data_IF_541666877639
#
_entry.id   IF_541666877639
#
_cell.length_a   1.000
_cell.length_b   1.000
_cell.length_c   1.000
_cell.angle_alpha   90.00
_cell.angle_beta   90.00
_cell.angle_gamma   90.00
#
_symmetry.space_group_name_H-M   'P 1'
#
loop_
_entity.id
_entity.type
_entity.pdbx_description
1 polymer ?
2 non-polymer ?
3 non-polymer ?
4 water ?
#
# COMPACT_ATOMS: atom_id res chain seq x y z
N UNK A 1 -18.08 -29.41 -21.65
CA UNK A 1 -19.38 -29.94 -22.13
C UNK A 1 -20.20 -28.80 -22.76
N UNK A 2 -20.91 -28.01 -21.94
CA UNK A 2 -21.79 -26.90 -22.39
C UNK A 2 -20.94 -25.77 -22.98
N UNK A 3 -19.88 -25.39 -22.26
CA UNK A 3 -19.02 -24.21 -22.55
C UNK A 3 -19.87 -22.95 -22.80
N UNK A 4 -20.98 -22.79 -22.08
CA UNK A 4 -21.75 -21.50 -22.04
C UNK A 4 -20.83 -20.45 -21.38
N UNK A 5 -20.65 -19.29 -22.03
CA UNK A 5 -19.73 -18.23 -21.51
C UNK A 5 -20.36 -17.55 -20.29
N UNK A 6 -21.65 -17.77 -20.07
CA UNK A 6 -22.29 -17.61 -18.74
C UNK A 6 -21.73 -18.70 -17.81
N UNK A 7 -20.74 -18.32 -17.01
CA UNK A 7 -20.19 -19.11 -15.88
C UNK A 7 -20.76 -18.57 -14.58
N UNK A 8 -21.78 -19.25 -14.05
CA UNK A 8 -22.45 -18.89 -12.78
C UNK A 8 -21.83 -19.61 -11.60
N UNK A 9 -21.39 -20.89 -11.68
CA UNK A 9 -20.82 -21.55 -10.51
C UNK A 9 -19.64 -20.69 -10.04
N UNK A 10 -19.76 -20.09 -8.85
CA UNK A 10 -18.66 -19.37 -8.17
C UNK A 10 -17.88 -20.42 -7.36
N UNK A 11 -16.80 -20.03 -6.67
CA UNK A 11 -15.89 -20.94 -5.94
C UNK A 11 -15.35 -22.00 -6.91
N UNK A 12 -15.37 -21.75 -8.23
CA UNK A 12 -15.12 -22.77 -9.28
C UNK A 12 -14.69 -22.09 -10.58
N UNK A 13 -14.38 -22.87 -11.62
CA UNK A 13 -14.15 -22.39 -13.01
C UNK A 13 -13.03 -21.33 -12.96
N UNK A 14 -11.87 -21.66 -12.37
CA UNK A 14 -10.72 -20.73 -12.30
C UNK A 14 -9.42 -21.52 -12.51
N UNK A 15 -8.99 -21.61 -13.76
CA UNK A 15 -7.67 -22.14 -14.15
C UNK A 15 -6.60 -21.07 -14.01
N UNK A 16 -5.34 -21.49 -13.88
CA UNK A 16 -4.16 -20.62 -13.62
C UNK A 16 -3.24 -20.60 -14.85
N UNK A 17 -2.47 -19.52 -15.05
CA UNK A 17 -1.87 -19.10 -16.36
C UNK A 17 -2.96 -19.10 -17.43
N UNK A 18 -4.11 -18.46 -17.15
CA UNK A 18 -5.28 -18.38 -18.05
C UNK A 18 -4.81 -17.78 -19.39
N UNK A 19 -4.75 -18.61 -20.43
CA UNK A 19 -4.59 -18.20 -21.85
C UNK A 19 -5.99 -18.07 -22.48
N UNK A 20 -6.97 -17.74 -21.63
CA UNK A 20 -8.23 -17.03 -21.97
C UNK A 20 -8.06 -15.52 -21.82
N UNK A 21 -8.47 -14.93 -20.69
CA UNK A 21 -8.26 -13.47 -20.42
C UNK A 21 -8.17 -13.19 -18.92
N UNK A 22 -7.16 -12.40 -18.54
CA UNK A 22 -6.86 -12.03 -17.13
C UNK A 22 -6.96 -10.52 -16.97
N UNK A 23 -7.91 -10.06 -16.16
CA UNK A 23 -8.25 -8.62 -15.97
C UNK A 23 -7.78 -8.14 -14.60
N UNK A 24 -6.87 -7.16 -14.57
CA UNK A 24 -6.33 -6.54 -13.33
C UNK A 24 -7.10 -5.25 -13.00
N UNK A 25 -7.75 -5.20 -11.85
CA UNK A 25 -8.59 -4.04 -11.41
C UNK A 25 -8.01 -3.44 -10.12
N UNK A 26 -7.97 -2.11 -10.07
CA UNK A 26 -7.56 -1.37 -8.85
C UNK A 26 -8.67 -1.54 -7.81
N UNK A 27 -8.39 -2.21 -6.69
CA UNK A 27 -9.36 -2.34 -5.56
C UNK A 27 -9.75 -0.94 -5.08
N UNK A 28 -10.87 -0.82 -4.36
CA UNK A 28 -11.31 0.43 -3.73
C UNK A 28 -12.31 1.17 -4.61
N UNK A 29 -12.30 2.51 -4.58
CA UNK A 29 -13.36 3.32 -5.23
C UNK A 29 -13.29 3.17 -6.75
N UNK A 30 -12.12 2.84 -7.31
CA UNK A 30 -12.00 2.57 -8.77
C UNK A 30 -12.85 1.35 -9.11
N UNK A 31 -12.66 0.25 -8.38
CA UNK A 31 -13.40 -1.02 -8.62
C UNK A 31 -14.89 -0.72 -8.68
N UNK A 32 -15.41 -0.09 -7.62
CA UNK A 32 -16.85 0.27 -7.47
C UNK A 32 -17.35 0.90 -8.78
N UNK A 33 -16.60 1.88 -9.31
CA UNK A 33 -16.97 2.64 -10.53
C UNK A 33 -16.64 1.83 -11.79
N UNK A 34 -15.75 0.82 -11.68
CA UNK A 34 -15.34 -0.04 -12.83
C UNK A 34 -16.45 -1.05 -13.17
N UNK A 35 -16.94 -1.78 -12.16
CA UNK A 35 -17.86 -2.94 -12.33
C UNK A 35 -19.11 -2.57 -13.12
N UNK A 36 -19.76 -1.41 -12.85
CA UNK A 36 -20.88 -0.96 -13.68
C UNK A 36 -20.62 -1.12 -15.18
N UNK A 37 -19.43 -0.72 -15.63
CA UNK A 37 -19.06 -0.74 -17.08
C UNK A 37 -18.86 -2.20 -17.51
N UNK A 38 -18.28 -3.00 -16.63
CA UNK A 38 -18.10 -4.46 -16.85
C UNK A 38 -19.47 -5.13 -16.89
N UNK A 39 -20.34 -4.74 -15.95
CA UNK A 39 -21.76 -5.17 -15.91
C UNK A 39 -22.33 -5.08 -17.33
N UNK A 40 -22.15 -3.93 -17.99
CA UNK A 40 -22.77 -3.62 -19.32
C UNK A 40 -21.89 -4.24 -20.43
N UNK A 41 -21.07 -5.24 -20.12
CA UNK A 41 -20.40 -6.14 -21.09
C UNK A 41 -20.69 -7.61 -20.71
N UNK A 42 -21.58 -7.81 -19.74
CA UNK A 42 -21.95 -9.14 -19.21
C UNK A 42 -20.85 -9.75 -18.35
N UNK A 43 -20.02 -8.91 -17.72
CA UNK A 43 -18.89 -9.32 -16.86
C UNK A 43 -19.12 -8.79 -15.44
N UNK A 44 -19.33 -9.69 -14.49
CA UNK A 44 -19.56 -9.38 -13.06
C UNK A 44 -18.90 -10.44 -12.18
N UNK A 45 -18.37 -10.03 -11.03
CA UNK A 45 -17.91 -10.96 -9.96
C UNK A 45 -19.13 -11.66 -9.37
N UNK A 46 -18.89 -12.76 -8.64
CA UNK A 46 -19.98 -13.66 -8.17
C UNK A 46 -19.96 -13.78 -6.64
N UNK A 47 -19.13 -12.98 -5.96
CA UNK A 47 -19.22 -12.74 -4.50
C UNK A 47 -18.61 -11.37 -4.21
N UNK A 48 -18.85 -10.82 -3.01
CA UNK A 48 -18.16 -9.57 -2.58
C UNK A 48 -16.69 -9.91 -2.43
N UNK A 49 -15.80 -9.31 -3.27
CA UNK A 49 -14.37 -9.63 -3.25
C UNK A 49 -13.70 -9.16 -1.95
N UNK A 50 -14.21 -8.05 -1.41
CA UNK A 50 -13.83 -7.47 -0.10
C UNK A 50 -14.01 -8.53 1.00
N UNK A 51 -15.10 -9.30 0.93
CA UNK A 51 -15.44 -10.38 1.90
C UNK A 51 -15.03 -11.76 1.36
N UNK A 52 -14.10 -11.82 0.41
CA UNK A 52 -13.67 -13.11 -0.21
C UNK A 52 -12.22 -13.39 0.16
N UNK A 53 -11.90 -14.66 0.37
CA UNK A 53 -10.54 -15.14 0.69
C UNK A 53 -9.75 -15.34 -0.61
N UNK A 54 -10.48 -15.46 -1.73
CA UNK A 54 -9.87 -15.65 -3.09
C UNK A 54 -8.93 -14.48 -3.39
N UNK A 55 -7.84 -14.75 -4.11
CA UNK A 55 -6.94 -13.73 -4.73
C UNK A 55 -7.27 -13.61 -6.23
N UNK A 56 -7.66 -14.73 -6.85
CA UNK A 56 -8.12 -14.78 -8.27
C UNK A 56 -9.61 -15.15 -8.30
N UNK A 57 -10.44 -14.28 -8.87
CA UNK A 57 -11.90 -14.45 -9.00
C UNK A 57 -12.26 -14.95 -10.40
N UNK A 58 -13.19 -15.93 -10.53
CA UNK A 58 -13.84 -16.21 -11.81
C UNK A 58 -15.00 -15.20 -11.98
N UNK A 59 -15.50 -15.03 -13.22
CA UNK A 59 -16.54 -14.02 -13.52
C UNK A 59 -17.74 -14.65 -14.20
N UNK A 60 -18.81 -13.87 -14.38
CA UNK A 60 -20.03 -14.30 -15.11
C UNK A 60 -19.62 -14.84 -16.49
N UNK A 61 -18.60 -14.23 -17.09
CA UNK A 61 -18.00 -14.65 -18.38
C UNK A 61 -16.92 -15.70 -18.09
N UNK A 62 -16.91 -16.79 -18.87
CA UNK A 62 -16.14 -18.02 -18.52
C UNK A 62 -14.69 -17.88 -19.00
N UNK A 63 -14.41 -16.94 -19.91
CA UNK A 63 -13.08 -16.76 -20.54
C UNK A 63 -12.31 -15.64 -19.83
N UNK A 64 -12.90 -15.09 -18.76
CA UNK A 64 -12.44 -13.86 -18.06
C UNK A 64 -12.31 -14.19 -16.56
N UNK A 65 -11.10 -14.05 -16.01
CA UNK A 65 -10.87 -14.07 -14.54
C UNK A 65 -10.46 -12.66 -14.10
N UNK A 66 -10.67 -12.33 -12.82
CA UNK A 66 -10.36 -10.98 -12.27
C UNK A 66 -9.33 -11.07 -11.15
N UNK A 67 -8.41 -10.11 -11.14
CA UNK A 67 -7.50 -9.81 -10.00
C UNK A 67 -7.94 -8.48 -9.41
N UNK A 68 -8.06 -8.39 -8.09
CA UNK A 68 -8.28 -7.11 -7.36
C UNK A 68 -6.93 -6.71 -6.77
N UNK A 69 -6.27 -5.72 -7.37
CA UNK A 69 -4.86 -5.38 -7.03
C UNK A 69 -4.79 -4.00 -6.39
N UNK A 70 -3.78 -3.78 -5.54
CA UNK A 70 -3.35 -2.41 -5.14
C UNK A 70 -3.08 -1.64 -6.44
N UNK A 71 -3.61 -0.43 -6.55
CA UNK A 71 -3.66 0.34 -7.82
C UNK A 71 -2.26 0.32 -8.45
N UNK A 72 -1.24 0.56 -7.63
CA UNK A 72 0.18 0.65 -8.04
C UNK A 72 0.65 -0.60 -8.81
N UNK A 73 0.11 -1.79 -8.51
CA UNK A 73 0.54 -3.09 -9.09
C UNK A 73 -0.12 -3.37 -10.44
N UNK A 74 -1.28 -2.77 -10.74
CA UNK A 74 -2.08 -3.11 -11.95
C UNK A 74 -1.17 -3.01 -13.18
N UNK A 75 -0.51 -1.86 -13.42
CA UNK A 75 0.34 -1.72 -14.60
C UNK A 75 1.49 -2.72 -14.51
N UNK A 76 1.98 -2.99 -13.29
CA UNK A 76 3.09 -3.96 -13.07
C UNK A 76 2.68 -5.30 -13.68
N UNK A 77 1.52 -5.84 -13.32
CA UNK A 77 1.03 -7.16 -13.79
C UNK A 77 0.84 -7.15 -15.32
N UNK A 78 0.25 -6.09 -15.87
CA UNK A 78 -0.09 -6.03 -17.33
C UNK A 78 1.20 -5.82 -18.13
N UNK A 79 2.05 -4.91 -17.66
CA UNK A 79 3.41 -4.67 -18.22
C UNK A 79 4.06 -6.03 -18.49
N UNK A 80 3.99 -6.94 -17.51
CA UNK A 80 4.70 -8.26 -17.54
C UNK A 80 3.85 -9.34 -18.23
N UNK A 81 2.60 -9.03 -18.57
CA UNK A 81 1.68 -9.97 -19.25
C UNK A 81 1.14 -11.03 -18.32
N UNK A 82 1.38 -10.88 -17.01
CA UNK A 82 0.67 -11.63 -15.95
C UNK A 82 -0.83 -11.42 -16.20
N UNK A 83 -1.22 -10.16 -16.41
CA UNK A 83 -2.58 -9.74 -16.82
C UNK A 83 -2.57 -9.32 -18.30
N UNK A 84 -3.60 -9.74 -19.04
CA UNK A 84 -3.77 -9.45 -20.49
C UNK A 84 -4.16 -7.98 -20.65
N UNK A 85 -4.93 -7.45 -19.70
CA UNK A 85 -5.43 -6.05 -19.69
C UNK A 85 -5.85 -5.65 -18.27
N UNK A 86 -5.95 -4.35 -18.01
CA UNK A 86 -6.21 -3.81 -16.67
C UNK A 86 -6.83 -2.42 -16.70
N UNK A 87 -7.33 -1.99 -15.55
CA UNK A 87 -7.95 -0.65 -15.33
C UNK A 87 -7.18 0.03 -14.20
N UNK A 88 -6.50 1.13 -14.53
CA UNK A 88 -5.64 1.91 -13.62
C UNK A 88 -5.84 3.40 -13.84
N UNK A 89 -5.81 4.17 -12.75
CA UNK A 89 -5.79 5.63 -12.80
C UNK A 89 -4.63 6.14 -13.62
N UNK A 90 -4.89 7.13 -14.48
CA UNK A 90 -3.87 7.84 -15.30
C UNK A 90 -2.71 8.31 -14.40
N UNK A 91 -3.04 8.74 -13.18
CA UNK A 91 -2.06 9.13 -12.13
C UNK A 91 -1.03 8.01 -11.97
N UNK A 92 -1.51 6.80 -11.65
CA UNK A 92 -0.68 5.58 -11.42
C UNK A 92 0.13 5.31 -12.70
N UNK A 93 -0.56 5.27 -13.85
CA UNK A 93 0.02 4.90 -15.16
C UNK A 93 1.18 5.84 -15.49
N UNK A 94 0.95 7.14 -15.30
CA UNK A 94 1.96 8.20 -15.59
C UNK A 94 3.14 8.06 -14.62
N UNK A 95 2.86 7.86 -13.33
CA UNK A 95 3.92 7.73 -12.28
C UNK A 95 4.73 6.45 -12.56
N UNK A 96 4.03 5.32 -12.76
CA UNK A 96 4.62 3.97 -12.95
C UNK A 96 5.44 3.95 -14.25
N UNK A 97 4.86 4.45 -15.34
CA UNK A 97 5.43 4.31 -16.69
C UNK A 97 4.63 3.34 -17.56
N UNK A 98 4.51 3.65 -18.85
CA UNK A 98 3.78 2.83 -19.87
C UNK A 98 4.79 2.15 -20.81
N UNK A 99 5.00 0.83 -20.63
CA UNK A 99 6.07 0.07 -21.33
C UNK A 99 5.46 -0.90 -22.35
N UNK A 100 5.19 -2.15 -21.97
CA UNK A 100 4.68 -3.21 -22.88
C UNK A 100 3.15 -3.22 -22.82
N UNK A 101 2.55 -2.05 -23.06
CA UNK A 101 1.10 -1.78 -22.78
C UNK A 101 0.54 -0.82 -23.82
N UNK A 102 -0.73 -1.02 -24.18
CA UNK A 102 -1.56 -0.06 -24.95
C UNK A 102 -2.57 0.57 -23.98
N UNK A 103 -2.62 1.90 -23.93
CA UNK A 103 -3.70 2.63 -23.23
C UNK A 103 -4.81 2.85 -24.26
N UNK A 104 -5.89 2.08 -24.17
CA UNK A 104 -6.93 2.00 -25.22
C UNK A 104 -8.10 2.93 -24.90
N UNK A 105 -8.40 3.19 -23.63
CA UNK A 105 -9.68 3.84 -23.25
C UNK A 105 -9.51 4.73 -22.03
N UNK A 106 -9.94 5.99 -22.14
CA UNK A 106 -10.37 6.83 -21.01
C UNK A 106 -11.79 6.40 -20.63
N UNK A 107 -11.95 5.70 -19.51
CA UNK A 107 -13.24 5.14 -19.07
C UNK A 107 -14.12 6.25 -18.45
N UNK A 108 -13.54 7.43 -18.22
CA UNK A 108 -14.23 8.62 -17.65
C UNK A 108 -14.86 8.23 -16.30
N UNK A 109 -14.26 7.28 -15.58
CA UNK A 109 -14.71 6.89 -14.20
C UNK A 109 -13.58 7.20 -13.23
N UNK A 110 -13.87 7.16 -11.93
CA UNK A 110 -12.95 7.62 -10.85
C UNK A 110 -12.20 8.85 -11.35
N UNK A 111 -12.93 9.81 -11.92
CA UNK A 111 -12.36 11.08 -12.47
C UNK A 111 -12.01 11.98 -11.28
N UNK A 112 -10.89 12.69 -11.41
CA UNK A 112 -10.36 13.60 -10.35
C UNK A 112 -9.16 14.33 -10.93
N UNK A 113 -8.53 15.19 -10.12
CA UNK A 113 -7.38 16.03 -10.56
C UNK A 113 -6.21 15.81 -9.60
N UNK A 114 -5.02 15.51 -10.14
CA UNK A 114 -3.78 15.47 -9.33
C UNK A 114 -3.45 16.90 -8.91
N UNK A 115 -3.47 17.17 -7.61
CA UNK A 115 -3.40 18.54 -7.03
C UNK A 115 -2.33 18.59 -5.94
N UNK A 116 -1.69 19.76 -5.77
CA UNK A 116 -0.97 20.10 -4.52
C UNK A 116 -2.03 20.46 -3.48
N UNK A 117 -1.68 20.41 -2.20
CA UNK A 117 -2.58 20.73 -1.06
C UNK A 117 -1.76 21.10 0.18
N UNK A 118 -2.30 21.94 1.06
CA UNK A 118 -1.67 22.34 2.33
C UNK A 118 -2.69 22.50 3.43
N UNK A 119 -2.24 22.71 4.67
CA UNK A 119 -3.11 23.12 5.81
C UNK A 119 -3.83 24.41 5.41
N UNK A 120 -5.12 24.53 5.74
CA UNK A 120 -5.91 25.73 5.35
C UNK A 120 -5.22 26.96 5.96
N UNK A 121 -4.97 27.98 5.15
CA UNK A 121 -4.38 29.27 5.56
C UNK A 121 -2.92 29.10 5.93
N UNK A 122 -2.15 28.38 5.10
CA UNK A 122 -0.71 28.09 5.35
C UNK A 122 0.15 29.08 4.56
N UNK A 123 1.31 29.44 5.13
CA UNK A 123 2.33 30.33 4.55
C UNK A 123 3.45 29.47 3.95
N UNK A 124 3.71 29.60 2.65
CA UNK A 124 4.82 28.88 1.98
C UNK A 124 6.06 28.94 2.88
N UNK A 125 6.52 27.81 3.47
CA UNK A 125 7.76 27.80 4.24
C UNK A 125 8.97 28.12 3.34
N UNK A 126 10.17 28.21 3.93
CA UNK A 126 11.29 29.02 3.38
C UNK A 126 12.24 28.19 2.49
N UNK A 127 12.78 27.07 2.99
CA UNK A 127 13.87 26.30 2.33
C UNK A 127 13.39 25.55 1.09
N UNK A 128 14.09 24.49 0.69
CA UNK A 128 13.52 23.44 -0.22
C UNK A 128 12.17 23.06 0.38
N UNK A 129 11.08 23.08 -0.39
CA UNK A 129 9.75 22.59 0.07
C UNK A 129 9.82 21.08 0.31
N UNK A 130 9.31 20.61 1.46
CA UNK A 130 9.06 19.18 1.74
C UNK A 130 7.68 18.83 1.19
N UNK A 131 7.61 17.87 0.25
CA UNK A 131 6.34 17.39 -0.37
C UNK A 131 6.16 15.90 -0.06
N UNK A 132 5.16 15.57 0.75
CA UNK A 132 4.69 14.19 0.98
C UNK A 132 3.84 13.76 -0.21
N UNK A 133 4.18 12.65 -0.88
CA UNK A 133 3.40 12.16 -2.04
C UNK A 133 3.70 10.70 -2.34
N UNK A 134 2.66 9.98 -2.79
CA UNK A 134 2.77 8.66 -3.46
C UNK A 134 3.41 8.87 -4.85
N UNK A 135 3.03 9.97 -5.52
CA UNK A 135 3.40 10.27 -6.94
C UNK A 135 4.70 11.08 -6.95
N UNK A 136 5.82 10.42 -6.70
CA UNK A 136 7.17 11.07 -6.59
C UNK A 136 7.53 11.68 -7.94
N UNK A 137 7.75 10.85 -8.96
CA UNK A 137 8.14 11.30 -10.33
C UNK A 137 7.26 12.47 -10.76
N UNK A 138 5.95 12.31 -10.66
CA UNK A 138 4.94 13.30 -11.16
C UNK A 138 5.13 14.62 -10.41
N UNK A 139 5.30 14.55 -9.09
CA UNK A 139 5.64 15.74 -8.26
C UNK A 139 7.00 16.30 -8.70
N UNK A 140 8.02 15.43 -8.82
CA UNK A 140 9.41 15.86 -9.19
C UNK A 140 9.36 16.60 -10.54
N UNK A 141 8.68 15.99 -11.51
CA UNK A 141 8.47 16.51 -12.88
C UNK A 141 7.68 17.83 -12.82
N UNK A 142 6.64 17.91 -11.98
CA UNK A 142 5.71 19.08 -11.92
C UNK A 142 6.43 20.31 -11.36
N UNK A 143 7.24 20.15 -10.32
CA UNK A 143 8.00 21.28 -9.72
C UNK A 143 9.17 21.62 -10.65
N UNK A 144 9.68 20.61 -11.38
CA UNK A 144 10.67 20.79 -12.47
C UNK A 144 10.06 21.64 -13.58
N UNK A 145 8.75 21.51 -13.83
CA UNK A 145 7.97 22.34 -14.80
C UNK A 145 8.07 23.82 -14.41
N UNK A 146 8.06 24.09 -13.11
CA UNK A 146 8.10 25.47 -12.54
C UNK A 146 9.55 25.86 -12.24
N UNK A 147 10.52 25.02 -12.61
CA UNK A 147 11.96 25.31 -12.47
C UNK A 147 12.41 25.29 -11.02
N UNK A 148 11.55 24.81 -10.11
CA UNK A 148 11.85 24.63 -8.66
C UNK A 148 12.38 23.22 -8.43
N UNK A 149 13.23 23.05 -7.42
CA UNK A 149 13.61 21.75 -6.82
C UNK A 149 12.99 21.65 -5.43
N UNK A 150 12.56 20.44 -5.06
CA UNK A 150 11.84 20.14 -3.79
C UNK A 150 12.47 18.91 -3.13
N UNK A 151 12.34 18.80 -1.81
CA UNK A 151 12.53 17.52 -1.08
C UNK A 151 11.22 16.74 -1.16
N UNK A 152 11.25 15.57 -1.77
CA UNK A 152 10.10 14.62 -1.85
C UNK A 152 10.18 13.67 -0.65
N UNK A 153 9.03 13.23 -0.13
CA UNK A 153 8.90 12.16 0.90
C UNK A 153 7.91 11.13 0.38
N UNK A 154 8.33 9.92 0.03
CA UNK A 154 7.40 8.88 -0.53
C UNK A 154 6.49 8.41 0.59
N UNK A 155 5.19 8.38 0.34
CA UNK A 155 4.17 7.77 1.23
C UNK A 155 3.39 6.72 0.45
N UNK A 156 2.95 5.67 1.12
CA UNK A 156 2.15 4.57 0.52
C UNK A 156 0.69 4.71 0.98
N UNK A 157 0.47 5.15 2.22
CA UNK A 157 -0.85 5.16 2.88
C UNK A 157 -1.54 6.51 2.81
N UNK A 158 -2.07 7.00 3.94
CA UNK A 158 -2.82 8.28 4.00
C UNK A 158 -1.86 9.44 3.73
N UNK A 159 -2.01 10.11 2.57
CA UNK A 159 -1.31 11.37 2.24
C UNK A 159 -1.99 12.54 2.99
N UNK A 160 -3.29 12.36 3.31
CA UNK A 160 -4.13 13.35 4.02
C UNK A 160 -3.52 13.69 5.37
N UNK A 161 -2.90 12.72 6.04
CA UNK A 161 -2.41 12.83 7.44
C UNK A 161 -1.15 13.70 7.52
N UNK A 162 -0.26 13.57 6.53
CA UNK A 162 1.11 14.11 6.57
C UNK A 162 1.14 15.54 7.11
N UNK A 163 0.43 16.50 6.46
CA UNK A 163 0.65 17.92 6.75
C UNK A 163 0.09 18.35 8.11
N UNK A 164 -0.88 17.59 8.65
CA UNK A 164 -1.55 17.85 9.95
C UNK A 164 -0.54 17.67 11.09
N UNK A 165 0.28 16.63 10.96
CA UNK A 165 1.35 16.25 11.94
C UNK A 165 2.66 16.91 11.53
N UNK A 166 2.62 17.76 10.50
CA UNK A 166 3.77 18.56 10.05
C UNK A 166 4.87 17.68 9.50
N UNK A 167 4.51 16.73 8.64
CA UNK A 167 5.45 15.89 7.86
C UNK A 167 5.80 16.64 6.58
N UNK A 168 4.82 16.85 5.71
CA UNK A 168 4.98 17.70 4.51
C UNK A 168 4.65 19.15 4.80
N UNK A 169 5.36 20.08 4.16
CA UNK A 169 4.92 21.48 3.95
C UNK A 169 3.67 21.45 3.08
N UNK A 170 3.69 20.60 2.05
CA UNK A 170 2.55 20.35 1.14
C UNK A 170 2.45 18.85 0.85
N UNK A 171 1.37 18.45 0.18
CA UNK A 171 1.14 17.07 -0.33
C UNK A 171 0.75 17.15 -1.81
N UNK A 172 0.99 16.07 -2.55
CA UNK A 172 0.39 15.86 -3.90
C UNK A 172 -0.44 14.58 -3.85
N UNK A 173 -1.75 14.71 -4.06
CA UNK A 173 -2.68 13.55 -4.13
C UNK A 173 -3.68 13.83 -5.25
N UNK A 174 -4.44 12.81 -5.66
CA UNK A 174 -5.59 12.97 -6.59
C UNK A 174 -6.78 13.50 -5.77
N UNK A 175 -7.56 14.42 -6.35
CA UNK A 175 -8.67 15.16 -5.67
C UNK A 175 -9.93 15.08 -6.54
N UNK A 176 -11.01 14.49 -6.00
CA UNK A 176 -12.33 14.41 -6.66
C UNK A 176 -13.06 15.75 -6.49
N UNK A 177 -13.31 16.14 -5.23
CA UNK A 177 -14.01 17.39 -4.85
C UNK A 177 -13.21 18.11 -3.76
N UNK A 178 -12.36 17.38 -3.04
CA UNK A 178 -11.52 17.92 -1.95
C UNK A 178 -12.37 18.28 -0.75
N UNK A 179 -13.53 17.63 -0.59
CA UNK A 179 -14.42 17.80 0.58
C UNK A 179 -13.74 17.12 1.78
N UNK A 180 -13.37 15.85 1.62
CA UNK A 180 -12.59 15.05 2.62
C UNK A 180 -11.40 15.90 3.12
N UNK A 181 -10.72 16.56 2.17
CA UNK A 181 -9.56 17.47 2.42
C UNK A 181 -9.97 18.58 3.39
N UNK A 182 -10.98 19.39 3.01
CA UNK A 182 -11.48 20.54 3.81
C UNK A 182 -11.91 20.04 5.18
N UNK A 183 -12.62 18.91 5.22
CA UNK A 183 -13.16 18.27 6.44
C UNK A 183 -12.01 17.97 7.44
N UNK A 184 -10.79 17.72 6.95
CA UNK A 184 -9.58 17.48 7.79
C UNK A 184 -8.73 18.75 7.87
N UNK A 185 -9.32 19.92 7.60
CA UNK A 185 -8.64 21.22 7.67
C UNK A 185 -7.50 21.36 6.67
N UNK A 186 -7.66 20.83 5.45
CA UNK A 186 -6.71 21.01 4.32
C UNK A 186 -7.42 21.69 3.15
N UNK A 187 -6.67 22.26 2.20
CA UNK A 187 -7.23 22.90 0.99
C UNK A 187 -6.50 22.42 -0.26
N UNK A 188 -7.22 21.99 -1.32
CA UNK A 188 -6.61 21.80 -2.64
C UNK A 188 -6.07 23.14 -3.16
N UNK A 189 -4.91 23.13 -3.81
CA UNK A 189 -4.19 24.35 -4.24
C UNK A 189 -4.03 24.34 -5.76
N UNK A 190 -3.02 23.65 -6.29
CA UNK A 190 -2.61 23.76 -7.72
C UNK A 190 -2.89 22.44 -8.43
N UNK A 191 -3.66 22.52 -9.51
CA UNK A 191 -3.98 21.38 -10.41
C UNK A 191 -2.73 21.05 -11.24
N UNK A 192 -2.24 19.82 -11.15
CA UNK A 192 -1.01 19.34 -11.86
C UNK A 192 -1.42 18.70 -13.19
N UNK A 193 -2.48 17.89 -13.17
CA UNK A 193 -3.25 17.46 -14.39
C UNK A 193 -4.53 16.74 -13.97
N UNK A 194 -5.46 16.59 -14.92
CA UNK A 194 -6.72 15.82 -14.78
C UNK A 194 -6.35 14.33 -14.78
N UNK A 195 -7.18 13.51 -14.13
CA UNK A 195 -6.96 12.05 -13.93
C UNK A 195 -8.31 11.32 -14.07
N UNK A 196 -8.29 10.14 -14.68
CA UNK A 196 -9.44 9.19 -14.74
C UNK A 196 -8.91 7.78 -14.88
N UNK A 197 -9.71 6.77 -14.53
CA UNK A 197 -9.38 5.35 -14.82
C UNK A 197 -9.22 5.16 -16.32
N UNK A 198 -8.19 4.42 -16.74
CA UNK A 198 -7.92 4.14 -18.18
C UNK A 198 -7.79 2.63 -18.37
N UNK A 199 -8.23 2.13 -19.52
CA UNK A 199 -8.05 0.69 -19.87
C UNK A 199 -6.68 0.53 -20.51
N UNK A 200 -5.91 -0.47 -20.08
CA UNK A 200 -4.60 -0.80 -20.68
C UNK A 200 -4.61 -2.27 -21.07
N UNK A 201 -3.85 -2.61 -22.12
CA UNK A 201 -3.72 -3.99 -22.66
C UNK A 201 -2.23 -4.29 -22.90
N UNK A 202 -1.71 -5.36 -22.28
CA UNK A 202 -0.37 -5.94 -22.62
C UNK A 202 -0.29 -6.03 -24.15
N UNK A 203 0.75 -5.48 -24.75
CA UNK A 203 0.87 -5.41 -26.22
C UNK A 203 0.80 -6.80 -26.82
N UNK A 204 1.55 -7.76 -26.29
CA UNK A 204 1.55 -9.17 -26.75
C UNK A 204 0.11 -9.71 -26.70
N UNK A 205 -0.46 -9.77 -25.50
CA UNK A 205 -1.87 -10.20 -25.25
C UNK A 205 -2.80 -9.62 -26.32
N UNK A 206 -2.60 -8.35 -26.67
CA UNK A 206 -3.42 -7.60 -27.65
C UNK A 206 -3.33 -8.23 -29.03
N UNK A 207 -2.11 -8.52 -29.48
CA UNK A 207 -1.87 -9.22 -30.77
C UNK A 207 -2.56 -10.60 -30.71
N UNK A 208 -2.30 -11.32 -29.62
CA UNK A 208 -2.53 -12.79 -29.53
C UNK A 208 -4.01 -13.11 -29.33
N UNK A 209 -4.70 -12.42 -28.42
CA UNK A 209 -6.06 -12.81 -27.95
C UNK A 209 -7.14 -11.92 -28.59
N UNK A 210 -6.92 -11.47 -29.83
CA UNK A 210 -7.71 -10.42 -30.50
C UNK A 210 -9.21 -10.79 -30.51
N UNK A 211 -9.51 -12.08 -30.68
CA UNK A 211 -10.89 -12.67 -30.77
C UNK A 211 -11.71 -12.30 -29.54
N UNK A 212 -11.12 -12.45 -28.36
CA UNK A 212 -11.80 -12.23 -27.06
C UNK A 212 -11.91 -10.74 -26.80
N UNK A 213 -10.81 -10.00 -27.05
CA UNK A 213 -10.63 -8.57 -26.67
C UNK A 213 -11.61 -7.69 -27.45
N UNK A 214 -11.64 -7.81 -28.78
CA UNK A 214 -12.45 -6.92 -29.65
C UNK A 214 -13.84 -6.72 -29.03
N UNK A 215 -14.65 -7.78 -28.86
CA UNK A 215 -16.02 -7.62 -28.39
C UNK A 215 -16.10 -6.84 -27.06
N UNK A 216 -15.25 -7.19 -26.10
CA UNK A 216 -15.23 -6.60 -24.73
C UNK A 216 -14.98 -5.08 -24.85
N UNK A 217 -13.89 -4.72 -25.51
CA UNK A 217 -13.50 -3.30 -25.78
C UNK A 217 -14.74 -2.59 -26.35
N UNK A 218 -15.25 -3.10 -27.48
CA UNK A 218 -16.43 -2.53 -28.18
C UNK A 218 -17.52 -2.20 -27.17
N UNK A 219 -17.89 -3.16 -26.31
CA UNK A 219 -19.01 -3.01 -25.33
C UNK A 219 -18.65 -1.96 -24.27
N UNK A 220 -17.39 -1.96 -23.82
CA UNK A 220 -16.86 -0.98 -22.84
C UNK A 220 -16.91 0.43 -23.46
N UNK A 221 -16.43 0.56 -24.70
CA UNK A 221 -16.50 1.82 -25.48
C UNK A 221 -17.93 2.37 -25.41
N UNK A 222 -18.92 1.53 -25.75
CA UNK A 222 -20.36 1.90 -25.89
C UNK A 222 -20.92 2.31 -24.53
N UNK A 223 -20.53 1.58 -23.48
CA UNK A 223 -20.94 1.81 -22.07
C UNK A 223 -20.63 3.25 -21.63
N UNK A 224 -19.56 3.82 -22.19
CA UNK A 224 -19.21 5.27 -22.06
C UNK A 224 -19.83 5.98 -23.28
N UNK A 225 -20.80 6.87 -23.05
CA UNK A 225 -21.48 7.64 -24.13
C UNK A 225 -20.90 9.06 -24.13
N UNK A 226 -19.59 9.19 -23.92
CA UNK A 226 -18.92 10.51 -23.81
C UNK A 226 -18.70 11.05 -25.23
N UNK A 227 -19.75 11.58 -25.85
CA UNK A 227 -19.67 12.10 -27.26
C UNK A 227 -20.14 13.55 -27.30
N UNK B 1 4.63 23.04 34.53
CA UNK B 1 4.53 21.85 35.42
C UNK B 1 3.07 21.68 35.89
N UNK B 2 2.26 20.98 35.09
CA UNK B 2 0.92 20.45 35.48
C UNK B 2 1.08 18.97 35.84
N UNK B 3 0.07 18.37 36.48
CA UNK B 3 0.15 17.01 37.08
C UNK B 3 -0.81 16.02 36.39
N UNK B 4 -1.90 16.49 35.76
CA UNK B 4 -2.91 15.62 35.08
C UNK B 4 -2.23 14.92 33.90
N UNK B 5 -2.38 13.60 33.81
CA UNK B 5 -1.76 12.75 32.73
C UNK B 5 -2.80 11.82 32.08
N UNK B 6 -3.89 11.51 32.80
CA UNK B 6 -4.95 10.56 32.37
C UNK B 6 -5.94 11.31 31.48
N UNK B 7 -6.58 10.63 30.52
CA UNK B 7 -7.60 11.23 29.61
C UNK B 7 -8.52 10.16 28.98
N UNK B 8 -9.79 10.10 29.40
CA UNK B 8 -10.83 9.21 28.83
C UNK B 8 -11.64 9.87 27.71
N UNK B 9 -11.79 11.22 27.65
CA UNK B 9 -12.32 11.85 26.44
C UNK B 9 -11.70 11.22 25.18
N UNK B 10 -12.52 10.50 24.41
CA UNK B 10 -12.19 10.08 23.02
C UNK B 10 -12.68 11.20 22.11
N UNK B 11 -12.28 11.21 20.84
CA UNK B 11 -12.68 12.30 19.89
C UNK B 11 -12.50 13.63 20.63
N UNK B 12 -11.37 13.77 21.33
CA UNK B 12 -11.01 14.98 22.12
C UNK B 12 -9.51 15.21 22.11
N UNK B 13 -9.08 16.33 22.70
CA UNK B 13 -7.64 16.68 22.91
C UNK B 13 -6.96 16.60 21.53
N UNK B 14 -6.17 15.55 21.24
CA UNK B 14 -5.49 15.29 19.94
C UNK B 14 -4.89 16.60 19.39
N UNK B 15 -5.16 16.97 18.13
CA UNK B 15 -4.74 18.26 17.57
C UNK B 15 -3.41 18.11 16.86
N UNK B 16 -2.70 19.23 16.62
CA UNK B 16 -1.60 19.30 15.60
C UNK B 16 -0.28 19.66 16.27
N UNK B 17 0.83 19.12 15.71
CA UNK B 17 2.24 19.34 16.13
C UNK B 17 2.38 19.05 17.63
N UNK B 18 1.87 17.91 18.08
CA UNK B 18 1.91 17.49 19.51
C UNK B 18 3.38 17.47 19.96
N UNK B 19 3.78 18.45 20.79
CA UNK B 19 5.05 18.47 21.54
C UNK B 19 4.80 17.87 22.94
N UNK B 20 3.82 16.96 23.00
CA UNK B 20 3.72 15.83 23.96
C UNK B 20 4.44 14.61 23.40
N UNK B 21 3.73 13.70 22.71
CA UNK B 21 4.31 12.49 22.07
C UNK B 21 3.40 11.95 20.98
N UNK B 22 4.00 11.57 19.84
CA UNK B 22 3.30 11.05 18.64
C UNK B 22 3.78 9.62 18.34
N UNK B 23 2.87 8.65 18.44
CA UNK B 23 3.18 7.21 18.26
C UNK B 23 2.64 6.69 16.92
N UNK B 24 3.53 6.20 16.05
CA UNK B 24 3.19 5.60 14.74
C UNK B 24 3.12 4.07 14.85
N UNK B 25 1.95 3.48 14.57
CA UNK B 25 1.72 2.01 14.66
C UNK B 25 1.36 1.44 13.30
N UNK B 26 1.90 0.26 12.98
CA UNK B 26 1.53 -0.49 11.76
C UNK B 26 0.09 -0.99 11.94
N UNK B 27 -0.65 -1.22 10.85
CA UNK B 27 -2.15 -1.30 10.86
C UNK B 27 -2.66 -2.75 10.82
N UNK B 28 -1.77 -3.74 10.66
CA UNK B 28 -2.16 -5.13 10.36
C UNK B 28 -2.20 -5.99 11.61
N UNK B 29 -1.73 -7.24 11.48
CA UNK B 29 -1.58 -8.20 12.62
C UNK B 29 -0.70 -7.59 13.71
N UNK B 30 0.25 -6.73 13.33
CA UNK B 30 1.16 -6.00 14.25
C UNK B 30 0.30 -5.24 15.27
N UNK B 31 -0.61 -4.39 14.80
CA UNK B 31 -1.40 -3.49 15.68
C UNK B 31 -2.04 -4.32 16.78
N UNK B 32 -2.80 -5.34 16.37
CA UNK B 32 -3.57 -6.24 17.27
C UNK B 32 -2.65 -6.68 18.41
N UNK B 33 -1.45 -7.15 18.06
CA UNK B 33 -0.46 -7.71 19.02
C UNK B 33 0.28 -6.58 19.74
N UNK B 34 0.27 -5.35 19.19
CA UNK B 34 0.97 -4.17 19.77
C UNK B 34 0.21 -3.65 21.01
N UNK B 35 -1.09 -3.39 20.84
CA UNK B 35 -1.95 -2.62 21.80
C UNK B 35 -1.93 -3.26 23.19
N UNK B 36 -2.04 -4.61 23.30
CA UNK B 36 -1.92 -5.28 24.60
C UNK B 36 -0.75 -4.74 25.42
N UNK B 37 0.42 -4.59 24.78
CA UNK B 37 1.69 -4.19 25.44
C UNK B 37 1.58 -2.72 25.82
N UNK B 38 0.96 -1.90 24.96
CA UNK B 38 0.69 -0.48 25.25
C UNK B 38 -0.28 -0.36 26.42
N UNK B 39 -1.32 -1.20 26.41
CA UNK B 39 -2.26 -1.34 27.54
C UNK B 39 -1.46 -1.38 28.84
N UNK B 40 -0.44 -2.25 28.92
CA UNK B 40 0.45 -2.48 30.09
C UNK B 40 1.10 -1.18 30.56
N UNK B 41 1.31 -0.22 29.65
CA UNK B 41 2.04 1.04 29.91
C UNK B 41 1.05 2.17 30.19
N UNK B 42 -0.24 1.83 30.32
CA UNK B 42 -1.34 2.78 30.54
C UNK B 42 -1.63 3.59 29.29
N UNK B 43 -1.36 3.02 28.12
CA UNK B 43 -1.60 3.69 26.80
C UNK B 43 -2.58 2.82 26.01
N UNK B 44 -3.80 3.31 25.81
CA UNK B 44 -4.88 2.57 25.11
C UNK B 44 -5.74 3.57 24.34
N UNK B 45 -6.22 3.18 23.16
CA UNK B 45 -7.22 3.98 22.41
C UNK B 45 -8.56 3.91 23.16
N UNK B 46 -9.48 4.78 22.78
CA UNK B 46 -10.75 5.03 23.52
C UNK B 46 -11.94 4.82 22.60
N UNK B 47 -11.72 4.21 21.42
CA UNK B 47 -12.74 3.91 20.38
C UNK B 47 -12.12 2.88 19.42
N UNK B 48 -12.93 2.23 18.59
CA UNK B 48 -12.39 1.34 17.52
C UNK B 48 -11.88 2.25 16.40
N UNK B 49 -10.56 2.30 16.15
CA UNK B 49 -9.99 3.16 15.12
C UNK B 49 -10.37 2.70 13.71
N UNK B 50 -10.55 1.39 13.55
CA UNK B 50 -11.06 0.72 12.33
C UNK B 50 -12.42 1.32 11.95
N UNK B 51 -13.27 1.60 12.94
CA UNK B 51 -14.64 2.17 12.76
C UNK B 51 -14.64 3.68 13.06
N UNK B 52 -13.48 4.34 12.99
CA UNK B 52 -13.36 5.80 13.24
C UNK B 52 -12.98 6.50 11.93
N UNK B 53 -13.57 7.67 11.69
CA UNK B 53 -13.22 8.54 10.53
C UNK B 53 -11.97 9.35 10.88
N UNK B 54 -11.69 9.49 12.18
CA UNK B 54 -10.53 10.19 12.76
C UNK B 54 -9.24 9.64 12.15
N UNK B 55 -8.25 10.51 11.94
CA UNK B 55 -6.91 10.15 11.39
C UNK B 55 -5.88 10.13 12.54
N UNK B 56 -6.02 11.05 13.51
CA UNK B 56 -5.14 11.13 14.71
C UNK B 56 -5.98 10.81 15.94
N UNK B 57 -5.65 9.72 16.62
CA UNK B 57 -6.38 9.21 17.81
C UNK B 57 -5.74 9.78 19.06
N UNK B 58 -6.55 10.26 20.03
CA UNK B 58 -6.05 10.51 21.38
C UNK B 58 -6.05 9.19 22.16
N UNK B 59 -5.31 9.14 23.28
CA UNK B 59 -5.12 7.90 24.08
C UNK B 59 -5.50 8.14 25.53
N UNK B 60 -5.50 7.07 26.32
CA UNK B 60 -5.70 7.10 27.79
C UNK B 60 -4.74 8.12 28.42
N UNK B 61 -3.53 8.25 27.88
CA UNK B 61 -2.56 9.30 28.29
C UNK B 61 -2.82 10.57 27.48
N UNK B 62 -2.81 11.72 28.17
CA UNK B 62 -3.09 13.05 27.58
C UNK B 62 -1.84 13.54 26.83
N UNK B 63 -0.68 12.88 27.02
CA UNK B 63 0.64 13.30 26.46
C UNK B 63 0.94 12.52 25.18
N UNK B 64 0.05 11.61 24.78
CA UNK B 64 0.30 10.59 23.73
C UNK B 64 -0.88 10.58 22.75
N UNK B 65 -0.62 10.85 21.46
CA UNK B 65 -1.58 10.62 20.34
C UNK B 65 -1.08 9.46 19.48
N UNK B 66 -1.99 8.78 18.77
CA UNK B 66 -1.64 7.58 17.95
C UNK B 66 -2.02 7.81 16.49
N UNK B 67 -1.13 7.36 15.60
CA UNK B 67 -1.37 7.23 14.14
C UNK B 67 -1.39 5.73 13.83
N UNK B 68 -2.36 5.29 13.03
CA UNK B 68 -2.39 3.91 12.48
C UNK B 68 -1.96 4.03 11.02
N UNK B 69 -0.73 3.64 10.69
CA UNK B 69 -0.15 3.81 9.33
C UNK B 69 -0.06 2.47 8.61
N UNK B 70 0.05 2.48 7.28
CA UNK B 70 0.54 1.31 6.51
C UNK B 70 1.97 1.05 7.00
N UNK B 71 2.32 -0.22 7.22
CA UNK B 71 3.61 -0.63 7.85
C UNK B 71 4.74 0.15 7.20
N UNK B 72 4.73 0.22 5.86
CA UNK B 72 5.74 0.89 5.00
C UNK B 72 6.02 2.34 5.45
N UNK B 73 5.02 3.07 5.95
CA UNK B 73 5.09 4.52 6.25
C UNK B 73 5.66 4.77 7.66
N UNK B 74 5.56 3.80 8.57
CA UNK B 74 5.90 4.02 10.01
C UNK B 74 7.31 4.57 10.12
N UNK B 75 8.32 3.91 9.53
CA UNK B 75 9.69 4.38 9.65
C UNK B 75 9.78 5.75 8.94
N UNK B 76 9.04 5.92 7.84
CA UNK B 76 9.02 7.22 7.10
C UNK B 76 8.71 8.35 8.10
N UNK B 77 7.59 8.23 8.83
CA UNK B 77 7.13 9.26 9.79
C UNK B 77 8.17 9.50 10.89
N UNK B 78 8.71 8.43 11.48
CA UNK B 78 9.64 8.53 12.66
C UNK B 78 11.00 9.06 12.18
N UNK B 79 11.49 8.52 11.06
CA UNK B 79 12.71 9.01 10.35
C UNK B 79 12.67 10.55 10.35
N UNK B 80 11.53 11.12 9.96
CA UNK B 80 11.36 12.58 9.73
C UNK B 80 10.95 13.30 11.02
N UNK B 81 10.65 12.57 12.09
CA UNK B 81 10.26 13.15 13.38
C UNK B 81 8.82 13.67 13.37
N UNK B 82 8.08 13.37 12.32
CA UNK B 82 6.60 13.50 12.27
C UNK B 82 6.05 12.73 13.47
N UNK B 83 6.54 11.51 13.66
CA UNK B 83 6.30 10.65 14.86
C UNK B 83 7.56 10.61 15.72
N UNK B 84 7.39 10.72 17.04
CA UNK B 84 8.48 10.71 18.05
C UNK B 84 9.02 9.29 18.18
N UNK B 85 8.15 8.29 18.02
CA UNK B 85 8.50 6.84 18.10
C UNK B 85 7.41 6.01 17.40
N UNK B 86 7.73 4.76 17.07
CA UNK B 86 6.84 3.88 16.29
C UNK B 86 7.16 2.41 16.46
N UNK B 87 6.27 1.55 15.94
CA UNK B 87 6.41 0.07 15.95
C UNK B 87 6.31 -0.43 14.50
N UNK B 88 7.38 -1.03 13.97
CA UNK B 88 7.44 -1.55 12.58
C UNK B 88 8.15 -2.91 12.54
N UNK B 89 7.70 -3.78 11.63
CA UNK B 89 8.39 -5.04 11.30
C UNK B 89 9.82 -4.80 10.85
N UNK B 90 10.75 -5.59 11.38
CA UNK B 90 12.20 -5.56 11.04
C UNK B 90 12.39 -5.64 9.52
N UNK B 91 11.54 -6.39 8.84
CA UNK B 91 11.50 -6.52 7.36
C UNK B 91 11.42 -5.12 6.76
N UNK B 92 10.39 -4.37 7.12
CA UNK B 92 10.12 -2.98 6.64
C UNK B 92 11.33 -2.10 7.00
N UNK B 93 11.74 -2.15 8.27
CA UNK B 93 12.81 -1.29 8.83
C UNK B 93 14.10 -1.50 8.03
N UNK B 94 14.45 -2.76 7.78
CA UNK B 94 15.68 -3.12 7.02
C UNK B 94 15.55 -2.65 5.57
N UNK B 95 14.38 -2.85 4.94
CA UNK B 95 14.13 -2.46 3.53
C UNK B 95 14.18 -0.93 3.42
N UNK B 96 13.45 -0.23 4.29
CA UNK B 96 13.38 1.25 4.34
C UNK B 96 14.77 1.83 4.65
N UNK B 97 15.46 1.23 5.62
CA UNK B 97 16.80 1.66 6.03
C UNK B 97 16.74 3.11 6.46
N UNK B 98 15.94 3.37 7.49
CA UNK B 98 15.71 4.71 8.07
C UNK B 98 17.04 5.23 8.64
N UNK B 99 17.11 6.53 8.92
CA UNK B 99 18.35 7.22 9.36
C UNK B 99 18.24 7.65 10.82
N UNK B 100 17.45 8.69 11.08
CA UNK B 100 17.46 9.48 12.33
C UNK B 100 16.60 8.78 13.39
N UNK B 101 16.97 7.53 13.72
CA UNK B 101 16.11 6.59 14.49
C UNK B 101 16.97 5.69 15.37
N UNK B 102 16.45 5.38 16.56
CA UNK B 102 16.98 4.33 17.47
C UNK B 102 16.02 3.14 17.45
N UNK B 103 16.54 1.94 17.20
CA UNK B 103 15.77 0.68 17.38
C UNK B 103 16.05 0.21 18.81
N UNK B 104 15.09 0.39 19.71
CA UNK B 104 15.31 0.18 21.16
C UNK B 104 14.84 -1.20 21.61
N UNK B 105 13.84 -1.80 20.95
CA UNK B 105 13.16 -3.00 21.49
C UNK B 105 12.73 -3.96 20.38
N UNK B 106 13.17 -5.22 20.50
CA UNK B 106 12.54 -6.38 19.82
C UNK B 106 11.32 -6.77 20.66
N UNK B 107 10.12 -6.48 20.17
CA UNK B 107 8.85 -6.71 20.91
C UNK B 107 8.47 -8.20 20.86
N UNK B 108 9.14 -8.97 19.99
CA UNK B 108 8.90 -10.42 19.77
C UNK B 108 7.41 -10.67 19.51
N UNK B 109 6.74 -9.74 18.83
CA UNK B 109 5.35 -9.90 18.35
C UNK B 109 5.37 -9.85 16.83
N UNK B 110 4.26 -10.20 16.18
CA UNK B 110 4.15 -10.38 14.72
C UNK B 110 5.47 -11.00 14.20
N UNK B 111 5.91 -12.05 14.88
CA UNK B 111 7.16 -12.79 14.56
C UNK B 111 6.92 -13.61 13.30
N UNK B 112 7.94 -13.68 12.45
CA UNK B 112 7.89 -14.40 11.15
C UNK B 112 9.29 -14.39 10.54
N UNK B 113 9.46 -15.00 9.37
CA UNK B 113 10.77 -15.14 8.70
C UNK B 113 10.64 -14.65 7.26
N UNK B 114 11.50 -13.71 6.85
CA UNK B 114 11.57 -13.28 5.43
C UNK B 114 12.16 -14.43 4.62
N UNK B 115 11.38 -14.98 3.69
CA UNK B 115 11.69 -16.24 2.97
C UNK B 115 11.51 -16.03 1.46
N UNK B 116 12.28 -16.75 0.65
CA UNK B 116 11.95 -16.98 -0.80
C UNK B 116 10.83 -18.03 -0.84
N UNK B 117 10.12 -18.13 -1.97
CA UNK B 117 8.98 -19.06 -2.15
C UNK B 117 8.73 -19.31 -3.64
N UNK B 118 8.22 -20.50 -3.98
CA UNK B 118 7.90 -20.90 -5.36
C UNK B 118 6.56 -21.64 -5.45
N UNK B 119 6.05 -21.80 -6.66
CA UNK B 119 4.89 -22.68 -6.95
C UNK B 119 5.26 -24.09 -6.50
N UNK B 120 4.30 -24.83 -5.91
CA UNK B 120 4.53 -26.23 -5.45
C UNK B 120 5.04 -27.04 -6.64
N UNK B 121 6.19 -27.71 -6.47
CA UNK B 121 6.98 -28.32 -7.56
C UNK B 121 7.44 -27.30 -8.60
N UNK B 122 7.99 -26.16 -8.17
CA UNK B 122 8.55 -25.12 -9.08
C UNK B 122 9.79 -25.68 -9.80
N UNK B 123 10.02 -25.22 -11.02
CA UNK B 123 11.19 -25.58 -11.87
C UNK B 123 12.23 -24.45 -11.81
N UNK B 124 13.44 -24.71 -11.31
CA UNK B 124 14.55 -23.71 -11.37
C UNK B 124 14.59 -23.18 -12.80
N UNK B 125 14.24 -21.90 -13.06
CA UNK B 125 14.30 -21.36 -14.43
C UNK B 125 15.74 -21.21 -14.89
N UNK B 126 15.92 -20.68 -16.11
CA UNK B 126 17.23 -20.40 -16.75
C UNK B 126 17.47 -18.88 -16.81
N UNK B 127 18.74 -18.46 -16.82
CA UNK B 127 19.15 -17.05 -16.97
C UNK B 127 19.02 -16.27 -15.66
N UNK B 128 18.68 -14.98 -15.74
CA UNK B 128 18.56 -14.11 -14.52
C UNK B 128 17.12 -14.23 -13.98
N UNK B 129 16.98 -14.71 -12.74
CA UNK B 129 15.67 -15.05 -12.13
C UNK B 129 14.84 -13.78 -11.94
N UNK B 130 13.55 -13.84 -12.29
CA UNK B 130 12.51 -12.82 -11.94
C UNK B 130 12.01 -13.11 -10.51
N UNK B 131 12.17 -12.12 -9.61
CA UNK B 131 11.64 -12.19 -8.21
C UNK B 131 10.63 -11.07 -8.01
N UNK B 132 9.37 -11.42 -7.79
CA UNK B 132 8.30 -10.51 -7.34
C UNK B 132 8.45 -10.29 -5.84
N UNK B 133 8.58 -9.03 -5.39
CA UNK B 133 8.75 -8.73 -3.95
C UNK B 133 8.48 -7.25 -3.66
N UNK B 134 7.90 -7.01 -2.48
CA UNK B 134 7.80 -5.70 -1.80
C UNK B 134 9.20 -5.30 -1.34
N UNK B 135 9.99 -6.28 -0.86
CA UNK B 135 11.32 -6.06 -0.22
C UNK B 135 12.40 -6.16 -1.29
N UNK B 136 12.51 -5.13 -2.13
CA UNK B 136 13.46 -5.09 -3.28
C UNK B 136 14.90 -5.17 -2.74
N UNK B 137 15.35 -4.13 -2.04
CA UNK B 137 16.72 -4.03 -1.47
C UNK B 137 17.10 -5.34 -0.80
N UNK B 138 16.24 -5.84 0.10
CA UNK B 138 16.52 -7.04 0.94
C UNK B 138 16.72 -8.26 0.04
N UNK B 139 15.85 -8.43 -0.96
CA UNK B 139 16.02 -9.46 -2.01
C UNK B 139 17.32 -9.21 -2.78
N UNK B 140 17.54 -7.97 -3.26
CA UNK B 140 18.74 -7.60 -4.06
C UNK B 140 20.01 -7.94 -3.26
N UNK B 141 20.03 -7.53 -1.99
CA UNK B 141 21.13 -7.74 -1.01
C UNK B 141 21.31 -9.26 -0.79
N UNK B 142 20.21 -10.01 -0.64
CA UNK B 142 20.22 -11.45 -0.27
C UNK B 142 20.80 -12.30 -1.41
N UNK B 143 20.43 -12.01 -2.65
CA UNK B 143 20.95 -12.75 -3.83
C UNK B 143 22.37 -12.27 -4.10
N UNK B 144 22.67 -11.02 -3.76
CA UNK B 144 24.05 -10.44 -3.77
C UNK B 144 24.92 -11.22 -2.78
N UNK B 145 24.34 -11.67 -1.65
CA UNK B 145 25.03 -12.50 -0.63
C UNK B 145 25.49 -13.83 -1.28
N UNK B 146 24.67 -14.36 -2.19
CA UNK B 146 24.92 -15.65 -2.91
C UNK B 146 25.65 -15.37 -4.23
N UNK B 147 26.06 -14.12 -4.47
CA UNK B 147 26.90 -13.73 -5.62
C UNK B 147 26.13 -13.75 -6.94
N UNK B 148 24.81 -13.98 -6.90
CA UNK B 148 23.91 -13.97 -8.09
C UNK B 148 23.29 -12.57 -8.23
N UNK B 149 22.98 -12.17 -9.46
CA UNK B 149 22.18 -10.93 -9.73
C UNK B 149 20.84 -11.36 -10.35
N UNK B 150 19.76 -10.68 -9.96
CA UNK B 150 18.35 -11.09 -10.25
C UNK B 150 17.58 -9.90 -10.83
N UNK B 151 16.58 -10.19 -11.64
CA UNK B 151 15.57 -9.20 -12.09
C UNK B 151 14.49 -9.11 -11.01
N UNK B 152 14.37 -7.94 -10.39
CA UNK B 152 13.38 -7.68 -9.30
C UNK B 152 12.13 -7.09 -9.97
N UNK B 153 10.95 -7.41 -9.43
CA UNK B 153 9.66 -6.77 -9.82
C UNK B 153 9.00 -6.24 -8.56
N UNK B 154 8.95 -4.91 -8.37
CA UNK B 154 8.41 -4.34 -7.11
C UNK B 154 6.89 -4.58 -7.11
N UNK B 155 6.41 -5.07 -5.98
CA UNK B 155 4.96 -5.18 -5.66
C UNK B 155 4.70 -4.39 -4.38
N UNK B 156 3.50 -3.78 -4.30
CA UNK B 156 3.04 -3.01 -3.12
C UNK B 156 2.06 -3.90 -2.33
N UNK B 157 1.23 -4.68 -3.03
CA UNK B 157 0.18 -5.51 -2.44
C UNK B 157 0.59 -6.96 -2.26
N UNK B 158 -0.35 -7.87 -2.51
CA UNK B 158 -0.22 -9.32 -2.22
C UNK B 158 0.85 -9.91 -3.15
N UNK B 159 1.98 -10.34 -2.55
CA UNK B 159 3.07 -11.07 -3.24
C UNK B 159 2.66 -12.53 -3.46
N UNK B 160 1.70 -13.02 -2.66
CA UNK B 160 1.17 -14.40 -2.71
C UNK B 160 0.59 -14.69 -4.10
N UNK B 161 0.01 -13.68 -4.75
CA UNK B 161 -0.72 -13.84 -6.04
C UNK B 161 0.25 -14.03 -7.22
N UNK B 162 1.39 -13.35 -7.20
CA UNK B 162 2.33 -13.22 -8.35
C UNK B 162 2.58 -14.57 -9.02
N UNK B 163 3.06 -15.60 -8.30
CA UNK B 163 3.52 -16.83 -8.94
C UNK B 163 2.40 -17.67 -9.55
N UNK B 164 1.17 -17.51 -9.05
CA UNK B 164 -0.04 -18.26 -9.49
C UNK B 164 -0.41 -17.83 -10.92
N UNK B 165 -0.28 -16.53 -11.19
CA UNK B 165 -0.56 -15.88 -12.50
C UNK B 165 0.74 -15.82 -13.32
N UNK B 166 1.81 -16.42 -12.81
CA UNK B 166 3.09 -16.57 -13.52
C UNK B 166 3.73 -15.22 -13.77
N UNK B 167 3.79 -14.39 -12.72
CA UNK B 167 4.53 -13.09 -12.73
C UNK B 167 5.99 -13.37 -12.36
N UNK B 168 6.23 -13.85 -11.15
CA UNK B 168 7.57 -14.20 -10.69
C UNK B 168 7.95 -15.62 -11.04
N UNK B 169 9.24 -15.89 -11.22
CA UNK B 169 9.83 -17.23 -11.09
C UNK B 169 9.68 -17.64 -9.62
N UNK B 170 9.97 -16.71 -8.73
CA UNK B 170 9.88 -16.86 -7.25
C UNK B 170 9.36 -15.56 -6.64
N UNK B 171 9.08 -15.58 -5.33
CA UNK B 171 8.68 -14.37 -4.53
C UNK B 171 9.53 -14.29 -3.26
N UNK B 172 9.64 -13.10 -2.68
CA UNK B 172 10.18 -12.90 -1.30
C UNK B 172 9.10 -12.20 -0.49
N UNK B 173 8.60 -12.86 0.56
CA UNK B 173 7.61 -12.30 1.51
C UNK B 173 7.98 -12.76 2.91
N UNK B 174 7.37 -12.17 3.94
CA UNK B 174 7.49 -12.65 5.35
C UNK B 174 6.55 -13.85 5.50
N UNK B 175 6.99 -14.85 6.28
CA UNK B 175 6.26 -16.13 6.51
C UNK B 175 6.16 -16.33 8.02
N UNK B 176 4.96 -16.16 8.59
CA UNK B 176 4.70 -16.34 10.05
C UNK B 176 4.45 -17.83 10.27
N UNK B 177 3.48 -18.39 9.54
CA UNK B 177 3.18 -19.84 9.52
C UNK B 177 3.27 -20.37 8.08
N UNK B 178 3.04 -19.50 7.10
CA UNK B 178 3.05 -19.83 5.66
C UNK B 178 1.94 -20.80 5.28
N UNK B 179 0.83 -20.76 6.01
CA UNK B 179 -0.38 -21.60 5.75
C UNK B 179 -1.05 -21.09 4.46
N UNK B 180 -1.31 -19.78 4.43
CA UNK B 180 -1.78 -19.01 3.24
C UNK B 180 -1.05 -19.49 1.99
N UNK B 181 0.28 -19.63 2.08
CA UNK B 181 1.16 -20.08 0.96
C UNK B 181 0.72 -21.46 0.47
N UNK B 182 0.76 -22.46 1.36
CA UNK B 182 0.37 -23.87 1.05
C UNK B 182 -1.05 -23.90 0.48
N UNK B 183 -1.96 -23.12 1.06
CA UNK B 183 -3.40 -23.05 0.67
C UNK B 183 -3.60 -22.83 -0.85
N UNK B 184 -2.86 -21.93 -1.48
CA UNK B 184 -3.00 -21.64 -2.93
C UNK B 184 -1.86 -22.36 -3.65
N UNK B 185 -1.44 -23.51 -3.11
CA UNK B 185 -0.43 -24.38 -3.73
C UNK B 185 0.93 -23.72 -3.97
N UNK B 186 1.47 -23.02 -2.96
CA UNK B 186 2.87 -22.51 -2.94
C UNK B 186 3.62 -23.15 -1.76
N UNK B 187 4.95 -23.08 -1.78
CA UNK B 187 5.86 -23.56 -0.72
C UNK B 187 6.76 -22.43 -0.21
N UNK B 188 7.00 -22.31 1.11
CA UNK B 188 8.19 -21.61 1.62
C UNK B 188 9.44 -22.34 1.11
N UNK B 189 10.51 -21.62 0.80
CA UNK B 189 11.78 -22.21 0.28
C UNK B 189 12.91 -21.98 1.30
N UNK B 190 13.50 -20.79 1.31
CA UNK B 190 14.71 -20.46 2.13
C UNK B 190 14.34 -19.48 3.25
N UNK B 191 15.33 -19.05 4.02
CA UNK B 191 15.19 -18.06 5.13
C UNK B 191 16.25 -16.97 4.95
N UNK B 192 15.82 -15.72 4.75
CA UNK B 192 16.70 -14.56 4.43
C UNK B 192 17.07 -13.83 5.73
N UNK B 193 16.10 -13.67 6.62
CA UNK B 193 16.33 -13.44 8.09
C UNK B 193 15.02 -13.63 8.85
N UNK B 194 15.14 -13.85 10.17
CA UNK B 194 13.97 -13.88 11.08
C UNK B 194 13.54 -12.42 11.29
N UNK B 195 12.25 -12.21 11.58
CA UNK B 195 11.60 -10.86 11.58
C UNK B 195 10.63 -10.81 12.76
N UNK B 196 10.54 -9.65 13.41
CA UNK B 196 9.57 -9.35 14.50
C UNK B 196 9.31 -7.84 14.51
N UNK B 197 8.19 -7.42 15.07
CA UNK B 197 7.92 -5.97 15.31
C UNK B 197 8.99 -5.40 16.25
N UNK B 198 9.49 -4.19 15.94
CA UNK B 198 10.54 -3.53 16.76
C UNK B 198 10.09 -2.12 17.14
N UNK B 199 10.45 -1.64 18.33
CA UNK B 199 10.15 -0.25 18.74
C UNK B 199 11.28 0.66 18.28
N UNK B 200 10.93 1.78 17.64
CA UNK B 200 11.93 2.75 17.09
C UNK B 200 11.59 4.14 17.63
N UNK B 201 12.60 4.97 17.83
CA UNK B 201 12.48 6.35 18.40
C UNK B 201 13.29 7.31 17.53
N UNK B 202 12.66 8.34 16.99
CA UNK B 202 13.37 9.49 16.36
C UNK B 202 14.47 9.93 17.33
N UNK B 203 15.71 10.03 16.86
CA UNK B 203 16.88 10.31 17.74
C UNK B 203 16.65 11.63 18.48
N UNK B 204 16.28 12.68 17.74
CA UNK B 204 16.02 14.02 18.30
C UNK B 204 14.95 13.90 19.40
N UNK B 205 13.75 13.44 19.02
CA UNK B 205 12.61 13.20 19.95
C UNK B 205 13.11 12.55 21.24
N UNK B 206 14.01 11.56 21.10
CA UNK B 206 14.57 10.79 22.24
C UNK B 206 15.31 11.74 23.20
N UNK B 207 16.19 12.58 22.66
CA UNK B 207 16.97 13.58 23.44
C UNK B 207 16.00 14.48 24.17
N UNK B 208 15.01 15.01 23.45
CA UNK B 208 14.17 16.15 23.93
C UNK B 208 13.13 15.66 24.94
N UNK B 209 12.38 14.61 24.62
CA UNK B 209 11.16 14.21 25.38
C UNK B 209 11.46 13.02 26.29
N UNK B 210 12.70 12.89 26.76
CA UNK B 210 13.20 11.66 27.45
C UNK B 210 12.31 11.35 28.66
N UNK B 211 11.83 12.39 29.34
CA UNK B 211 10.97 12.33 30.57
C UNK B 211 9.71 11.48 30.32
N UNK B 212 9.06 11.66 29.17
CA UNK B 212 7.83 10.92 28.79
C UNK B 212 8.21 9.50 28.37
N UNK B 213 9.24 9.40 27.52
CA UNK B 213 9.62 8.16 26.77
C UNK B 213 10.11 7.07 27.73
N UNK B 214 11.08 7.40 28.59
CA UNK B 214 11.73 6.40 29.48
C UNK B 214 10.66 5.54 30.12
N UNK B 215 9.68 6.10 30.87
CA UNK B 215 8.63 5.31 31.51
C UNK B 215 8.00 4.27 30.59
N UNK B 216 7.55 4.72 29.42
CA UNK B 216 6.79 3.89 28.42
C UNK B 216 7.68 2.72 28.01
N UNK B 217 8.88 3.03 27.51
CA UNK B 217 9.90 2.02 27.09
C UNK B 217 10.02 0.98 28.22
N UNK B 218 10.39 1.44 29.41
CA UNK B 218 10.59 0.58 30.62
C UNK B 218 9.44 -0.42 30.73
N UNK B 219 8.19 0.09 30.70
CA UNK B 219 6.96 -0.73 30.91
C UNK B 219 6.78 -1.70 29.73
N UNK B 220 7.05 -1.24 28.51
CA UNK B 220 6.98 -2.08 27.28
C UNK B 220 8.01 -3.21 27.38
N UNK B 221 9.25 -2.87 27.74
CA UNK B 221 10.33 -3.86 27.98
C UNK B 221 9.80 -4.97 28.89
N UNK B 222 9.24 -4.59 30.04
CA UNK B 222 8.78 -5.52 31.12
C UNK B 222 7.64 -6.39 30.60
N UNK B 223 6.72 -5.78 29.84
CA UNK B 223 5.52 -6.40 29.22
C UNK B 223 5.90 -7.51 28.22
N UNK B 224 7.16 -7.62 27.82
CA UNK B 224 7.63 -8.71 26.89
C UNK B 224 8.13 -9.89 27.73
N UNK B 225 7.73 -9.99 29.01
CA UNK B 225 8.24 -11.00 29.99
C UNK B 225 9.77 -10.92 30.01
N UNK B 226 10.30 -9.72 30.23
CA UNK B 226 11.77 -9.46 30.31
C UNK B 226 12.37 -10.13 31.56
N UNK B 227 13.51 -10.81 31.43
CA UNK B 227 14.20 -11.51 32.54
C UNK B 227 15.69 -11.13 32.57
X LIG C 1 5.70 15.82 16.44
X LIG C 1 6.25 15.58 17.50
X LIG C 1 4.44 16.14 16.29
X LIG D 1 0.08 -32.25 4.29
X LIG D 1 -0.12 -32.07 2.89
X LIG D 1 0.22 -33.72 4.63
X LIG D 1 1.23 -34.31 3.84
X LIG D 1 0.50 -33.95 6.10
X LIG D 1 -0.48 -33.36 6.94
#
# INVERSE_FOLDING_TARGET
MNDVRNDDPNFNVMGNFDHGLTLALSKGRILKETLPLLATAGINLLEDPEKSRKLIFPTTHKQVRILILRASDVPTYVENGAADLGVAGKDVLMEHGAQHVYELLDLQIAKCKLMTAGKVGMERPKGRLKIATKYVNLTRQYYASLGEQVDVIKLYGSMELAPLVGLGDYIVDVVDTGNTLRANGLEPLEEICKVSSRLIVNKASFKRKQVLLNPIISQLEQAVQSR
MNDVRNDDPNFNVMGNFDHGLTLALSKGRILKETLPLLATAGINLLEDPEKSRKLIFPTTHKQVRILILRASDVPTYVENGAADLGVAGKDVLMEHGAQHVYELLDLQIAKCKLMTAGKVGMERPKGRLKIATKYVNLTRQYYASLGEQVDVIKLYGSMELAPLVGLGDYIVDVVDTGNTLRANGLEPLEEICKVSSRLIVNKASFKRKQVLLNPIISQLEQAVQSR
FMT C O1 O2
GOL C1 O1 C2 O2 C3 O3
#
